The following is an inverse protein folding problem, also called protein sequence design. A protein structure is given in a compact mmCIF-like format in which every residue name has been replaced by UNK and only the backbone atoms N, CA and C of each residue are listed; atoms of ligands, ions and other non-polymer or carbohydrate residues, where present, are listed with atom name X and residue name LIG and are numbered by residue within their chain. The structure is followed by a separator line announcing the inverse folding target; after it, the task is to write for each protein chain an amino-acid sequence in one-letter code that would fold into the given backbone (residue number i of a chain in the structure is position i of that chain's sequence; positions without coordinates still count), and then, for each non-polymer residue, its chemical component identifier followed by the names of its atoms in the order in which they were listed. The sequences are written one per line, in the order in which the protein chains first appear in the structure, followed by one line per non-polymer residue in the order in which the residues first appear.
data_IF_716988747683
#
_entry.id   IF_716988747683
#
_cell.length_a   1.000
_cell.length_b   1.000
_cell.length_c   1.000
_cell.angle_alpha   90.00
_cell.angle_beta   90.00
_cell.angle_gamma   90.00
#
_symmetry.space_group_name_H-M   'P 1'
#
loop_
_entity.id
_entity.type
_entity.pdbx_description
1 polymer ?
#
# COMPACT_ATOMS: atom_id res chain seq x y z
N UNK A 1 -29.35 25.33 60.14
CA UNK A 1 -29.83 25.18 59.10
C UNK A 1 -28.84 23.86 58.18
N UNK A 2 -28.77 22.40 58.32
CA UNK A 2 -29.85 21.86 58.48
C UNK A 2 -30.84 21.11 57.21
N UNK A 3 -29.89 20.49 56.28
CA UNK A 3 -30.28 19.65 55.81
C UNK A 3 -29.65 18.45 55.55
N UNK A 4 -29.85 17.39 56.19
CA UNK A 4 -29.44 15.94 56.17
C UNK A 4 -30.61 15.28 54.98
N UNK A 5 -30.34 14.91 53.89
CA UNK A 5 -31.12 13.76 53.21
C UNK A 5 -30.13 12.45 52.65
N UNK A 6 -30.22 11.37 53.19
CA UNK A 6 -31.70 10.19 53.20
C UNK A 6 -30.87 9.09 52.17
N UNK A 7 -30.79 8.24 52.98
CA UNK A 7 -29.73 6.75 52.40
C UNK A 7 -31.18 5.90 51.59
N UNK A 8 -31.32 5.60 50.10
CA UNK A 8 -32.02 4.97 49.52
C UNK A 8 -31.44 3.86 49.01
N UNK A 9 -31.68 2.58 49.99
CA UNK A 9 -30.96 1.29 49.85
C UNK A 9 -31.99 0.51 48.29
N UNK A 10 -31.30 0.37 47.59
CA UNK A 10 -32.21 -0.70 46.32
C UNK A 10 -31.09 -1.67 45.91
N UNK A 11 -31.79 -2.80 46.92
CA UNK A 11 -31.66 -4.30 46.68
C UNK A 11 -31.64 -4.89 45.11
N UNK A 12 -30.83 -5.05 44.31
CA UNK A 12 -30.82 -5.80 43.57
C UNK A 12 -31.74 -7.39 43.20
N UNK A 13 -32.33 -7.56 42.51
CA UNK A 13 -33.37 -9.30 42.68
C UNK A 13 -32.70 -9.78 41.97
N UNK A 14 -32.44 -10.97 42.08
CA UNK A 14 -32.21 -12.44 41.14
C UNK A 14 -33.47 -12.67 40.71
N UNK A 15 -34.03 -13.03 39.65
CA UNK A 15 -34.79 -13.62 39.04
C UNK A 15 -34.58 -14.43 38.20
N UNK A 16 -34.95 -16.05 38.09
CA UNK A 16 -34.18 -16.88 36.95
C UNK A 16 -35.52 -17.04 36.38
N UNK A 17 -34.97 -17.09 35.50
CA UNK A 17 -36.51 -17.57 34.12
C UNK A 17 -35.59 -18.89 33.59
N UNK A 18 -36.06 -20.45 33.69
CA UNK A 18 -36.00 -21.34 33.03
C UNK A 18 -36.41 -20.78 31.24
N UNK A 19 -35.60 -21.77 30.60
CA UNK A 19 -36.08 -22.05 28.90
C UNK A 19 -35.64 -23.41 28.82
N UNK A 20 -36.47 -24.18 28.04
CA UNK A 20 -36.38 -25.51 27.98
C UNK A 20 -34.81 -25.81 27.19
N UNK A 21 -34.30 -26.63 27.40
CA UNK A 21 -33.39 -27.47 26.59
C UNK A 21 -34.21 -28.74 25.87
N UNK A 22 -34.49 -28.56 24.78
CA UNK A 22 -34.86 -30.08 24.20
C UNK A 22 -33.71 -30.99 23.70
N UNK A 23 -33.41 -31.96 24.28
CA UNK A 23 -32.18 -32.84 23.89
C UNK A 23 -32.88 -33.67 22.27
N UNK A 24 -32.06 -33.73 21.50
CA UNK A 24 -32.25 -34.87 20.56
C UNK A 24 -30.67 -35.31 20.05
N UNK A 25 -31.03 -36.44 21.01
CA UNK A 25 -29.80 -37.52 20.65
C UNK A 25 -30.07 -38.01 19.69
N UNK A 26 -29.14 -38.07 18.55
CA UNK A 26 -28.69 -39.14 17.61
C UNK A 26 -26.98 -39.67 18.37
N UNK A 27 -26.99 -40.62 18.45
CA UNK A 27 -25.40 -40.97 18.29
C UNK A 27 -25.22 -42.39 17.35
N UNK A 28 -24.19 -42.81 17.35
CA UNK A 28 -23.26 -43.82 16.68
C UNK A 28 -22.97 -43.43 14.83
N UNK A 29 -22.58 -43.94 14.38
CA UNK A 29 -21.04 -44.07 14.95
C UNK A 29 -20.03 -43.82 13.34
N UNK A 30 -18.45 -43.51 13.85
CA UNK A 30 -17.82 -44.09 13.11
C UNK A 30 -16.49 -42.99 13.65
N UNK A 31 -15.85 -43.67 14.07
CA UNK A 31 -14.28 -43.54 14.37
C UNK A 31 -13.61 -43.69 13.40
N UNK A 32 -12.64 -42.78 13.15
CA UNK A 32 -11.68 -42.30 12.08
C UNK A 32 -11.31 -41.33 12.75
N UNK A 33 -9.78 -41.59 13.69
CA UNK A 33 -9.06 -41.74 13.02
C UNK A 33 -8.15 -40.70 11.95
N UNK A 34 -7.23 -40.42 12.70
CA UNK A 34 -6.52 -38.87 12.84
C UNK A 34 -5.79 -39.09 11.60
N UNK A 35 -6.11 -38.09 10.89
CA UNK A 35 -5.93 -37.79 9.53
C UNK A 35 -5.72 -36.26 9.07
N UNK A 36 -4.64 -35.61 8.33
CA UNK A 36 -4.32 -34.47 7.78
C UNK A 36 -5.67 -33.50 7.71
N UNK A 37 -5.79 -32.49 8.15
CA UNK A 37 -6.78 -31.78 8.01
C UNK A 37 -6.66 -31.38 6.07
N UNK A 38 -7.62 -31.97 5.49
CA UNK A 38 -7.98 -31.87 4.37
C UNK A 38 -7.72 -30.49 3.40
N UNK A 39 -6.95 -30.01 3.09
CA UNK A 39 -6.47 -28.85 2.51
C UNK A 39 -7.65 -28.18 1.91
N UNK A 40 -7.99 -28.59 1.06
CA UNK A 40 -9.41 -28.62 0.70
C UNK A 40 -10.78 -28.12 0.74
N UNK A 41 -10.81 -28.79 1.89
CA UNK A 41 -12.31 -28.76 3.33
C UNK A 41 -12.13 -27.63 4.16
N UNK A 42 -10.69 -27.03 4.87
CA UNK A 42 -10.18 -26.41 5.42
C UNK A 42 -10.34 -25.05 4.46
N UNK A 43 -9.98 -24.87 3.22
CA UNK A 43 -10.11 -24.08 2.11
C UNK A 43 -11.87 -23.27 2.10
N UNK A 44 -12.59 -24.44 1.58
CA UNK A 44 -14.14 -24.67 2.12
C UNK A 44 -14.37 -23.83 3.25
N UNK A 45 -14.14 -24.72 4.04
CA UNK A 45 -14.70 -24.03 5.34
C UNK A 45 -14.19 -22.63 5.62
N UNK A 46 -13.52 -21.98 5.30
CA UNK A 46 -12.81 -20.85 5.58
C UNK A 46 -13.26 -20.13 4.70
N UNK A 47 -13.89 -20.44 3.20
CA UNK A 47 -14.77 -19.90 2.29
C UNK A 47 -16.14 -19.46 2.96
N UNK A 48 -17.07 -20.43 3.34
CA UNK A 48 -17.76 -20.22 3.90
C UNK A 48 -18.55 -18.97 4.89
N UNK A 49 -17.68 -19.28 5.81
CA UNK A 49 -17.78 -17.95 6.65
C UNK A 49 -17.96 -16.71 6.67
N UNK A 50 -17.63 -16.19 4.69
CA UNK A 50 -17.12 -14.59 4.13
C UNK A 50 -19.15 -15.01 3.46
N UNK A 51 -19.43 -13.67 4.19
CA UNK A 51 -21.01 -13.19 3.92
C UNK A 51 -20.33 -13.02 2.22
N UNK A 52 -21.90 -13.28 1.48
CA UNK A 52 -21.93 -12.74 0.10
C UNK A 52 -21.57 -11.36 0.09
N UNK A 53 -21.65 -10.60 -0.89
CA UNK A 53 -21.43 -9.13 -0.92
C UNK A 53 -22.98 -9.09 -1.85
N UNK A 54 -23.65 -7.75 -1.39
CA UNK A 54 -24.80 -7.89 -2.35
C UNK A 54 -24.26 -6.41 -2.97
N UNK A 55 -25.12 -5.91 -3.87
CA UNK A 55 -24.98 -5.16 -5.29
C UNK A 55 -23.98 -3.77 -4.24
N UNK A 56 -24.75 -3.05 -3.10
CA UNK A 56 -24.36 -2.19 -2.91
C UNK A 56 -23.20 -2.22 -1.89
N UNK A 57 -22.95 -3.43 -1.52
CA UNK A 57 -21.50 -3.96 -0.52
C UNK A 57 -20.39 -3.83 -1.68
N UNK A 58 -20.43 -4.27 -3.19
CA UNK A 58 -19.62 -4.44 -4.61
C UNK A 58 -19.61 -2.86 -4.68
N UNK A 59 -20.06 -2.01 -4.83
CA UNK A 59 -20.21 -0.64 -4.59
C UNK A 59 -19.20 -0.03 -4.06
N UNK A 60 -19.68 -0.59 -2.65
CA UNK A 60 -18.98 0.20 -1.41
C UNK A 60 -17.56 -0.41 -1.52
N UNK A 61 -16.96 -1.51 -2.01
CA UNK A 61 -15.54 -1.71 -1.80
C UNK A 61 -15.34 -1.32 -2.99
N UNK A 62 -15.99 -0.96 -4.23
CA UNK A 62 -14.94 -0.72 -5.43
C UNK A 62 -14.48 0.40 -5.53
N UNK A 63 -15.68 1.64 -4.50
CA UNK A 63 -15.54 2.94 -4.69
C UNK A 63 -13.85 2.92 -3.67
N UNK A 64 -14.46 2.11 -2.16
CA UNK A 64 -13.12 2.52 -1.26
C UNK A 64 -11.70 1.63 -1.96
N UNK A 65 -11.54 0.56 -2.84
CA UNK A 65 -10.34 0.99 -3.52
C UNK A 65 -10.12 1.47 -4.74
N UNK A 66 -11.49 2.53 -5.19
CA UNK A 66 -10.62 3.46 -6.13
C UNK A 66 -9.82 5.05 -5.23
N UNK A 67 -10.62 4.89 -4.14
CA UNK A 67 -10.15 5.88 -2.94
C UNK A 67 -8.95 5.88 -2.72
N UNK A 68 -9.00 4.99 -2.27
CA UNK A 68 -7.23 3.93 -2.02
C UNK A 68 -6.07 4.18 -2.36
N UNK A 69 -6.57 3.74 -4.14
CA UNK A 69 -5.83 3.87 -5.31
C UNK A 69 -5.28 5.26 -5.80
N UNK A 70 -6.28 6.13 -5.53
CA UNK A 70 -6.58 7.85 -5.66
C UNK A 70 -5.50 8.34 -4.58
N UNK A 71 -5.71 8.39 -3.42
CA UNK A 71 -4.47 9.12 -2.74
C UNK A 71 -3.59 8.18 -2.34
N UNK A 72 -2.99 7.01 -2.85
CA UNK A 72 -1.44 6.79 -3.12
C UNK A 72 -1.07 7.20 -3.89
N UNK A 73 -1.93 7.55 -4.77
CA UNK A 73 -1.57 8.29 -6.14
C UNK A 73 -1.11 9.44 -6.10
N UNK A 74 -1.80 10.46 -5.39
CA UNK A 74 -1.48 11.75 -4.52
C UNK A 74 -0.49 11.50 -3.68
N UNK A 75 -0.42 11.09 -2.72
CA UNK A 75 1.18 10.77 -2.07
C UNK A 75 2.22 10.98 -2.87
N UNK A 76 2.17 10.01 -4.13
CA UNK A 76 3.18 9.63 -4.67
C UNK A 76 3.45 10.83 -5.25
N UNK A 77 2.44 11.84 -5.95
CA UNK A 77 2.99 13.14 -6.77
C UNK A 77 3.04 14.18 -5.86
N UNK A 78 2.90 13.79 -4.45
CA UNK A 78 3.48 14.75 -3.48
C UNK A 78 5.13 14.29 -2.67
N UNK A 79 5.72 13.10 -3.44
CA UNK A 79 7.25 13.20 -3.42
C UNK A 79 7.35 13.59 -4.08
N UNK A 80 9.05 14.08 -4.20
CA UNK A 80 9.57 14.75 -5.51
C UNK A 80 10.31 13.52 -6.40
N UNK A 81 10.71 12.56 -5.76
CA UNK A 81 10.94 11.26 -6.51
C UNK A 81 9.31 11.03 -7.33
N UNK A 82 8.63 10.51 -6.62
CA UNK A 82 7.25 10.19 -7.57
C UNK A 82 7.02 10.93 -8.16
N UNK A 83 7.04 12.03 -8.20
CA UNK A 83 6.15 13.42 -9.23
C UNK A 83 7.21 13.15 -10.49
N UNK A 84 8.82 13.25 -10.15
CA UNK A 84 9.70 13.43 -11.36
C UNK A 84 9.47 12.28 -12.19
N UNK A 85 9.34 11.12 -11.22
CA UNK A 85 8.87 9.79 -12.15
C UNK A 85 7.95 9.53 -12.89
N UNK A 86 6.65 9.70 -11.80
CA UNK A 86 4.96 9.81 -12.67
C UNK A 86 5.35 10.74 -14.25
N UNK A 87 5.06 11.99 -13.63
CA UNK A 87 5.11 13.15 -14.95
C UNK A 87 6.38 12.59 -16.12
N UNK A 88 7.50 12.43 -15.43
CA UNK A 88 8.52 12.11 -16.62
C UNK A 88 8.46 10.55 -17.50
N UNK A 89 7.81 9.76 -16.58
CA UNK A 89 7.00 8.30 -17.32
C UNK A 89 6.73 8.18 -18.72
N UNK A 90 6.54 9.02 -19.55
CA UNK A 90 5.83 8.78 -20.88
C UNK A 90 7.25 9.38 -22.00
N UNK A 91 7.84 10.20 -21.66
CA UNK A 91 9.60 10.95 -22.05
C UNK A 91 10.61 9.10 -22.07
N UNK A 92 10.28 9.08 -21.35
CA UNK A 92 11.18 7.55 -20.85
C UNK A 92 10.84 6.40 -21.26
N UNK A 93 9.40 6.14 -21.58
CA UNK A 93 8.78 4.99 -22.39
C UNK A 93 8.94 5.05 -23.93
N UNK A 94 9.15 6.32 -24.50
CA UNK A 94 9.33 6.60 -25.17
C UNK A 94 11.09 6.51 -25.92
N UNK A 95 11.82 6.81 -24.78
CA UNK A 95 13.46 7.38 -25.29
C UNK A 95 14.43 5.90 -24.85
N UNK A 96 13.79 5.41 -23.78
CA UNK A 96 14.65 4.42 -23.29
C UNK A 96 14.03 2.77 -23.25
N UNK A 97 14.52 1.97 -24.11
CA UNK A 97 14.06 0.53 -24.27
C UNK A 97 14.13 -0.29 -23.22
N UNK A 98 15.07 0.01 -22.55
CA UNK A 98 14.86 -1.30 -21.19
C UNK A 98 14.12 -0.66 -20.31
N UNK A 99 13.83 0.25 -19.97
CA UNK A 99 12.89 0.74 -18.61
C UNK A 99 10.95 0.20 -19.81
N UNK A 100 11.34 0.99 -21.32
CA UNK A 100 9.96 0.06 -21.80
C UNK A 100 9.82 -1.03 -21.74
N UNK A 101 10.68 -2.31 -21.60
CA UNK A 101 11.02 -3.58 -21.38
C UNK A 101 10.58 -4.08 -20.16
N UNK A 102 11.35 -3.30 -18.92
CA UNK A 102 10.66 -3.69 -17.88
C UNK A 102 9.11 -3.04 -17.23
N UNK A 103 8.52 -2.12 -17.60
CA UNK A 103 6.97 -1.69 -17.88
C UNK A 103 6.29 -2.53 -18.50
N UNK A 104 6.61 -2.97 -19.51
CA UNK A 104 5.59 -3.60 -20.20
C UNK A 104 5.63 -5.48 -20.47
N UNK A 105 7.07 -5.81 -19.43
CA UNK A 105 6.89 -7.04 -19.44
C UNK A 105 7.03 -8.07 -21.01
N UNK A 106 7.78 -7.44 -21.74
CA UNK A 106 8.04 -8.12 -23.04
C UNK A 106 9.12 -7.99 -22.94
N UNK A 107 9.29 -9.81 -23.47
CA UNK A 107 10.99 -10.48 -23.67
C UNK A 107 11.58 -9.20 -24.50
N UNK A 108 12.88 -9.64 -24.43
CA UNK A 108 14.04 -8.55 -24.38
C UNK A 108 14.45 -8.75 -26.54
N UNK A 109 13.35 -9.98 -26.44
CA UNK A 109 14.13 -10.38 -28.23
C UNK A 109 12.62 -9.90 -29.21
N UNK A 110 11.83 -8.97 -28.47
CA UNK A 110 10.64 -9.04 -29.53
C UNK A 110 10.97 -7.63 -30.42
N UNK A 111 11.39 -7.61 -31.69
CA UNK A 111 10.97 -6.03 -32.14
C UNK A 111 10.17 -5.21 -32.25
N UNK A 112 10.02 -4.13 -31.42
CA UNK A 112 8.71 -3.46 -31.54
C UNK A 112 8.33 -3.41 -32.76
N UNK A 113 7.69 -3.63 -33.56
CA UNK A 113 7.16 -3.93 -34.36
C UNK A 113 5.55 -3.34 -34.37
N UNK A 114 4.93 -2.70 -33.10
CA UNK A 114 3.75 -2.78 -32.76
C UNK A 114 3.79 -1.43 -33.29
N UNK A 115 3.69 -0.89 -34.72
CA UNK A 115 2.65 0.68 -34.58
C UNK A 115 1.77 1.26 -33.76
N UNK A 116 0.46 0.13 -33.38
CA UNK A 116 -0.50 0.02 -32.57
C UNK A 116 0.05 1.02 -30.55
N UNK A 117 1.02 0.11 -30.13
CA UNK A 117 1.60 0.32 -29.17
C UNK A 117 2.11 2.09 -28.91
N UNK A 118 2.92 2.19 -29.86
CA UNK A 118 3.48 3.09 -30.13
C UNK A 118 2.77 4.87 -30.31
N UNK A 119 1.94 4.12 -30.91
CA UNK A 119 0.55 5.37 -31.10
C UNK A 119 -0.07 5.62 -29.92
N UNK A 120 -0.39 4.25 -29.16
CA UNK A 120 -1.17 5.00 -27.69
C UNK A 120 -0.08 5.42 -26.95
N UNK A 121 1.48 4.85 -26.80
CA UNK A 121 2.27 5.68 -25.82
C UNK A 121 2.22 7.47 -26.42
N UNK A 122 2.48 7.78 -27.88
CA UNK A 122 2.26 9.31 -28.42
C UNK A 122 0.81 9.64 -27.66
N UNK A 123 0.09 9.00 -27.74
CA UNK A 123 -1.27 9.51 -27.09
C UNK A 123 -1.02 9.71 -25.49
N UNK A 124 -0.58 8.84 -25.10
CA UNK A 124 -0.54 9.23 -23.48
C UNK A 124 0.12 10.07 -23.65
N UNK A 125 1.68 10.03 -23.91
CA UNK A 125 2.63 11.24 -23.72
C UNK A 125 2.04 12.85 -24.00
N UNK A 126 1.35 12.64 -25.23
CA UNK A 126 0.56 14.26 -25.23
C UNK A 126 -0.47 14.61 -24.17
N UNK A 127 -1.45 13.62 -23.81
CA UNK A 127 -2.45 14.05 -22.83
C UNK A 127 -1.58 13.68 -21.06
N UNK A 128 -0.39 13.04 -21.13
CA UNK A 128 -0.11 13.56 -19.98
C UNK A 128 1.06 14.74 -20.09
N UNK A 129 1.16 15.22 -20.98
CA UNK A 129 2.29 16.60 -21.03
C UNK A 129 0.66 17.51 -20.78
N UNK A 130 -0.52 17.47 -21.80
CA UNK A 130 -1.80 18.66 -21.20
C UNK A 130 -2.01 18.84 -19.60
N UNK A 131 -2.21 17.48 -19.02
CA UNK A 131 -2.40 17.16 -17.87
C UNK A 131 -1.67 17.65 -16.92
N UNK A 132 -0.26 17.82 -17.16
CA UNK A 132 1.01 17.90 -16.48
C UNK A 132 1.06 19.60 -16.88
N UNK A 133 0.85 20.02 -17.51
CA UNK A 133 1.01 21.72 -17.57
C UNK A 133 -0.37 22.13 -17.14
N UNK A 134 -1.42 21.66 -17.08
CA UNK A 134 -2.26 22.38 -16.57
C UNK A 134 -2.43 22.17 -14.72
N UNK A 135 -1.63 21.13 -14.56
CA UNK A 135 -1.36 20.48 -12.96
C UNK A 135 -0.29 21.44 -12.70
N UNK A 136 0.36 21.95 -13.73
CA UNK A 136 1.95 22.53 -13.20
C UNK A 136 1.36 24.18 -12.77
N UNK A 137 0.31 24.59 -13.38
CA UNK A 137 -0.36 26.09 -13.92
C UNK A 137 -1.11 26.40 -12.22
N UNK A 138 -1.66 25.02 -11.84
CA UNK A 138 -2.66 25.29 -11.06
C UNK A 138 -2.05 25.25 -9.64
N UNK A 139 -0.43 24.64 -9.66
CA UNK A 139 0.10 24.41 -8.33
C UNK A 139 1.31 25.16 -8.32
N UNK A 140 1.74 25.91 -9.11
CA UNK A 140 3.26 26.66 -8.85
C UNK A 140 4.49 25.48 -9.28
N UNK A 141 4.15 24.29 -9.47
CA UNK A 141 4.98 22.86 -9.62
C UNK A 141 5.08 22.32 -8.21
N UNK A 142 4.57 22.89 -7.09
CA UNK A 142 4.17 22.90 -5.87
C UNK A 142 3.41 21.66 -5.45
N UNK A 143 3.63 20.25 -4.78
CA UNK A 143 1.93 19.58 -4.75
C UNK A 143 1.00 19.54 -3.89
N UNK A 144 1.79 20.66 -2.95
CA UNK A 144 0.65 21.58 -1.54
C UNK A 144 1.00 22.44 -1.35
N UNK A 145 0.45 23.71 -2.68
CA UNK A 145 0.41 24.83 -2.89
C UNK A 145 -0.39 25.35 -1.05
N UNK A 146 0.59 26.29 -0.23
CA UNK A 146 -0.58 26.86 0.50
C UNK A 146 -0.84 28.12 0.31
N UNK A 147 -2.09 28.28 1.24
CA UNK A 147 -2.93 29.48 0.93
C UNK A 147 -3.51 29.48 -0.29
N UNK A 148 -4.09 28.32 -0.88
CA UNK A 148 -5.19 28.16 -1.78
C UNK A 148 -6.58 28.10 -1.62
N UNK A 149 -7.63 28.98 -2.01
CA UNK A 149 -9.01 29.29 -2.10
C UNK A 149 -9.60 27.65 -2.22
N UNK A 150 -10.57 27.68 -1.66
CA UNK A 150 -11.67 26.41 -1.77
C UNK A 150 -12.06 25.63 -3.22
N UNK A 151 -11.86 26.71 -3.54
CA UNK A 151 -12.35 26.31 -5.27
C UNK A 151 -10.91 26.07 -5.95
N UNK A 152 -9.97 26.74 -5.44
CA UNK A 152 -8.22 26.28 -6.35
C UNK A 152 -7.59 25.02 -5.57
N UNK A 153 -8.27 24.98 -4.53
CA UNK A 153 -7.86 22.95 -4.13
C UNK A 153 -8.83 22.45 -5.21
N UNK A 154 -9.87 22.65 -5.13
CA UNK A 154 -10.85 21.57 -5.43
C UNK A 154 -10.15 21.22 -7.14
N UNK A 155 -10.19 22.21 -8.22
CA UNK A 155 -9.33 22.43 -9.30
C UNK A 155 -8.32 21.41 -9.18
N UNK A 156 -7.19 21.68 -8.40
CA UNK A 156 -6.06 21.12 -8.14
C UNK A 156 -6.70 19.38 -8.02
N UNK A 157 -7.31 19.27 -7.27
CA UNK A 157 -7.83 17.86 -6.96
C UNK A 157 -8.57 17.62 -7.99
N UNK A 158 -9.12 17.74 -8.52
CA UNK A 158 -9.58 17.59 -10.21
C UNK A 158 -8.74 16.95 -11.38
N UNK A 159 -7.46 18.04 -11.10
CA UNK A 159 -5.92 18.10 -12.44
C UNK A 159 -5.74 16.64 -11.28
N UNK A 160 -5.22 16.53 -9.99
CA UNK A 160 -4.61 15.20 -9.81
C UNK A 160 -5.79 13.73 -10.25
N UNK A 161 -6.98 13.46 -9.79
CA UNK A 161 -8.11 12.82 -10.43
C UNK A 161 -7.94 12.66 -11.83
N UNK A 162 -7.23 13.55 -12.68
CA UNK A 162 -7.29 13.52 -14.44
C UNK A 162 -6.04 13.04 -14.76
N UNK A 163 -4.77 13.46 -14.11
CA UNK A 163 -3.82 12.14 -14.13
C UNK A 163 -4.03 11.27 -13.69
N UNK A 164 -4.56 10.48 -12.59
CA UNK A 164 -4.83 9.22 -12.01
C UNK A 164 -5.70 8.32 -13.10
N UNK A 165 -6.63 9.29 -13.62
CA UNK A 165 -7.35 8.71 -14.92
C UNK A 165 -6.59 8.03 -16.02
N UNK A 166 -6.05 9.21 -16.43
CA UNK A 166 -5.15 8.51 -17.75
C UNK A 166 -4.19 7.68 -17.19
N UNK A 167 -3.44 7.53 -16.04
CA UNK A 167 -2.38 6.20 -15.60
C UNK A 167 -3.56 4.84 -15.22
N UNK A 168 -4.71 5.12 -15.16
CA UNK A 168 -5.66 3.85 -15.19
C UNK A 168 -5.96 3.34 -16.32
N UNK A 169 -5.98 4.16 -17.39
CA UNK A 169 -6.64 4.10 -18.70
C UNK A 169 -5.73 3.41 -19.61
N UNK A 170 -4.45 3.82 -19.53
CA UNK A 170 -3.37 3.32 -20.13
C UNK A 170 -2.69 1.92 -19.62
N UNK A 171 -2.72 0.68 -19.61
CA UNK A 171 -1.99 -0.48 -18.92
C UNK A 171 -0.41 -0.20 -18.80
N UNK A 172 0.12 0.46 -19.53
CA UNK A 172 1.37 0.55 -19.16
C UNK A 172 1.47 1.95 -18.40
N UNK A 173 0.55 2.72 -18.45
CA UNK A 173 0.65 3.70 -17.47
C UNK A 173 0.69 3.46 -15.81
N UNK A 174 -0.74 2.31 -16.03
CA UNK A 174 -1.24 1.63 -14.40
C UNK A 174 0.38 0.94 -13.75
N UNK A 175 1.04 0.11 -15.03
CA UNK A 175 2.39 -0.69 -14.48
C UNK A 175 3.48 0.12 -14.11
N UNK A 176 3.88 1.22 -14.83
CA UNK A 176 4.65 2.61 -14.49
C UNK A 176 4.35 2.99 -12.83
N UNK A 177 2.77 3.30 -12.48
CA UNK A 177 2.06 3.77 -11.21
C UNK A 177 2.78 2.70 -10.23
N UNK A 178 2.63 0.96 -10.61
CA UNK A 178 2.91 -0.09 -9.36
C UNK A 178 4.04 -0.03 -8.87
N UNK A 179 5.12 0.49 -10.40
CA UNK A 179 6.32 0.35 -10.50
C UNK A 179 7.04 1.37 -9.42
N UNK A 180 6.66 2.83 -9.29
CA UNK A 180 6.92 3.83 -8.75
C UNK A 180 6.71 3.70 -7.20
N UNK A 181 5.29 2.85 -7.20
CA UNK A 181 5.05 2.50 -6.25
C UNK A 181 6.21 1.57 -5.02
N UNK A 182 6.38 0.57 -5.97
CA UNK A 182 7.38 -0.64 -5.35
C UNK A 182 8.32 -0.22 -4.63
N UNK A 183 9.28 0.98 -5.68
CA UNK A 183 10.60 1.49 -5.43
C UNK A 183 10.23 2.28 -4.46
N UNK A 184 9.15 3.08 -4.06
CA UNK A 184 9.08 3.68 -3.05
C UNK A 184 9.06 3.45 -1.59
N UNK A 185 8.25 2.10 -1.38
CA UNK A 185 8.09 1.24 -0.45
C UNK A 185 9.57 0.09 0.09
N UNK A 186 10.11 -0.11 -1.33
CA UNK A 186 11.18 -0.51 -1.21
C UNK A 186 12.39 0.65 -0.02
N UNK A 187 12.38 1.58 -0.62
CA UNK A 187 13.53 2.36 -0.15
C UNK A 187 13.35 2.65 1.34
N UNK A 188 11.93 2.92 1.51
CA UNK A 188 10.91 3.29 3.07
C UNK A 188 11.69 1.49 3.86
N UNK A 189 11.24 0.34 3.38
CA UNK A 189 11.70 -0.55 3.87
C UNK A 189 13.19 -0.65 4.16
N UNK A 190 14.54 -0.32 3.43
CA UNK A 190 15.16 -0.26 3.50
C UNK A 190 16.15 0.70 4.51
N UNK A 191 15.63 2.22 4.78
CA UNK A 191 15.62 2.71 5.62
C UNK A 191 15.40 2.31 6.74
N UNK A 192 14.05 1.92 7.00
CA UNK A 192 13.95 1.45 8.43
C UNK A 192 14.83 0.11 8.81
N UNK A 193 14.99 -0.70 8.14
CA UNK A 193 16.20 -2.11 8.20
C UNK A 193 18.01 -1.00 8.51
N UNK A 194 18.09 -0.09 7.78
CA UNK A 194 19.11 0.31 8.14
C UNK A 194 19.43 1.58 9.67
N UNK A 195 17.86 2.02 10.21
CA UNK A 195 17.65 3.03 11.06
C UNK A 195 18.03 1.62 11.98
N UNK A 196 17.51 0.00 12.18
CA UNK A 196 17.37 -0.56 13.19
C UNK A 196 18.37 -1.28 13.14
N UNK A 197 19.39 -1.48 12.58
CA UNK A 197 21.04 -1.82 12.46
C UNK A 197 21.30 -0.59 13.38
N UNK A 198 21.46 0.44 12.88
CA UNK A 198 22.14 1.48 13.99
C UNK A 198 21.76 1.94 15.22
N UNK A 199 20.35 1.38 15.37
CA UNK A 199 20.26 1.50 16.54
C UNK A 199 21.04 0.24 17.32
N UNK A 200 20.92 -0.60 16.86
CA UNK A 200 21.43 -1.92 17.51
C UNK A 200 23.57 -1.26 17.82
N UNK A 201 24.14 -0.87 16.76
CA UNK A 201 25.28 -0.59 17.25
C UNK A 201 25.32 0.83 18.10
N UNK A 202 24.57 2.08 18.06
CA UNK A 202 24.39 2.73 18.48
C UNK A 202 24.43 2.26 20.43
N UNK A 203 23.56 1.53 20.57
CA UNK A 203 23.49 0.86 21.68
C UNK A 203 24.81 0.49 22.31
N UNK A 204 25.77 -0.13 21.79
CA UNK A 204 26.88 -0.73 22.02
C UNK A 204 27.98 0.93 22.55
N UNK A 205 27.51 1.86 21.38
CA UNK A 205 28.60 3.10 20.98
C UNK A 205 28.24 4.36 22.28
N UNK A 206 27.02 3.87 22.69
CA UNK A 206 26.43 4.95 23.22
C UNK A 206 25.85 6.60 22.10
N UNK A 207 25.21 5.80 21.21
CA UNK A 207 25.15 6.66 20.50
C UNK A 207 23.63 6.83 19.65
N UNK A 208 23.06 7.77 19.02
CA UNK A 208 21.90 7.70 18.23
C UNK A 208 22.17 7.60 17.23
N UNK A 209 21.34 6.66 16.18
CA UNK A 209 21.06 6.12 14.52
C UNK A 209 21.32 7.77 13.89
N UNK A 210 20.59 8.74 14.93
CA UNK A 210 20.85 9.99 13.81
C UNK A 210 22.17 10.70 13.64
N UNK A 211 22.67 10.84 15.41
CA UNK A 211 24.65 10.74 15.19
C UNK A 211 25.44 10.13 14.45
N UNK A 212 24.79 8.80 14.16
CA UNK A 212 26.14 8.01 13.49
C UNK A 212 25.61 8.67 12.07
N UNK A 213 24.82 8.60 11.32
CA UNK A 213 24.18 8.96 10.39
C UNK A 213 24.96 10.35 9.70
N UNK A 214 25.00 11.11 10.88
CA UNK A 214 25.75 12.92 11.23
C UNK A 214 27.36 12.77 10.70
N UNK A 215 27.33 11.47 11.86
CA UNK A 215 28.97 11.28 11.61
C UNK A 215 29.62 10.76 10.16
N UNK A 216 28.70 9.89 9.47
CA UNK A 216 28.94 9.37 8.31
C UNK A 216 29.29 10.52 7.43
N UNK A 217 28.56 11.12 6.95
CA UNK A 217 28.27 12.50 6.31
C UNK A 217 29.65 13.41 6.42
N UNK A 218 29.93 13.59 7.71
CA UNK A 218 31.00 14.59 7.62
C UNK A 218 32.30 14.15 7.98
N UNK A 219 32.49 12.74 7.46
CA UNK A 219 33.74 11.92 6.75
C UNK A 219 34.00 11.17 8.06
N UNK A 220 33.03 10.62 9.05
CA UNK A 220 33.44 9.43 9.94
C UNK A 220 33.62 10.41 11.82
N UNK A 221 33.19 9.47 12.18
CA UNK A 221 33.42 9.58 13.75
C UNK A 221 34.30 8.97 14.35
N UNK A 222 35.29 9.47 15.35
CA UNK A 222 36.11 8.14 16.09
C UNK A 222 35.54 7.89 16.95
N UNK A 223 34.49 7.13 17.16
CA UNK A 223 33.86 6.24 17.90
C UNK A 223 35.12 5.51 19.11
N UNK A 224 35.79 5.96 20.16
CA UNK A 224 36.64 5.01 20.75
C UNK A 224 36.55 3.64 21.10
N UNK A 225 35.50 3.10 21.05
CA UNK A 225 35.30 1.93 21.70
C UNK A 225 34.82 0.66 20.26
N UNK A 226 34.85 1.86 19.32
CA UNK A 226 34.56 1.12 18.10
C UNK A 226 35.51 0.07 17.03
N UNK A 227 34.75 -1.37 17.12
CA UNK A 227 36.34 -2.17 16.35
C UNK A 227 35.70 -1.86 14.63
N UNK A 228 36.75 -1.98 13.88
CA UNK A 228 36.84 -1.89 12.23
C UNK A 228 35.61 -2.76 11.68
N UNK A 229 35.66 -3.48 12.34
CA UNK A 229 34.79 -4.19 11.57
C UNK A 229 32.82 -4.06 12.15
N UNK A 230 33.08 -2.84 13.05
CA UNK A 230 31.91 -2.67 13.63
C UNK A 230 31.59 -1.03 12.59
N UNK A 231 32.40 -0.20 12.40
CA UNK A 231 32.88 0.85 12.05
C UNK A 231 32.09 0.60 10.57
N UNK A 232 32.88 -0.31 9.62
CA UNK A 232 32.28 -0.76 8.18
C UNK A 232 30.87 -1.14 8.26
N UNK A 233 30.64 -1.58 9.08
CA UNK A 233 28.58 -2.41 9.42
C UNK A 233 28.28 -0.51 9.41
N UNK A 234 28.35 0.12 10.34
CA UNK A 234 27.88 1.23 10.41
C UNK A 234 27.96 2.39 9.19
N UNK A 235 29.20 2.59 8.38
CA UNK A 235 29.39 3.10 7.39
C UNK A 235 28.52 2.79 6.12
N UNK A 236 27.96 1.19 6.26
CA UNK A 236 27.03 0.80 4.95
C UNK A 236 25.83 0.98 5.22
N UNK A 237 25.31 1.30 6.64
CA UNK A 237 24.01 1.27 6.99
C UNK A 237 23.85 3.00 6.69
N UNK A 238 24.93 3.55 7.40
CA UNK A 238 24.60 5.30 7.41
C UNK A 238 24.92 5.74 6.03
N UNK A 239 25.47 5.05 4.96
CA UNK A 239 25.30 4.90 3.49
C UNK A 239 24.03 4.58 3.30
N UNK A 240 23.59 3.89 2.68
CA UNK A 240 22.27 3.28 2.78
C UNK A 240 21.26 4.33 3.10
N UNK A 241 21.09 5.18 4.19
CA UNK A 241 20.30 6.00 4.31
C UNK A 241 20.45 7.21 3.99
N UNK A 242 21.63 7.32 3.11
CA UNK A 242 22.19 8.89 2.58
C UNK A 242 22.00 8.64 0.96
N UNK A 243 22.16 7.25 0.96
CA UNK A 243 22.18 7.05 -0.59
C UNK A 243 20.25 6.90 -0.85
N UNK A 244 19.43 6.66 -0.42
CA UNK A 244 17.78 6.71 -0.17
C UNK A 244 17.39 8.68 -0.24
N UNK A 245 18.29 9.23 0.78
CA UNK A 245 17.68 10.40 1.16
C UNK A 245 18.44 11.39 -0.26
N UNK A 246 19.22 11.33 -0.64
CA UNK A 246 19.64 11.78 -2.23
C UNK A 246 18.69 11.48 -3.39
N UNK A 247 18.52 9.95 -3.34
CA UNK A 247 17.61 9.56 -4.30
C UNK A 247 15.94 9.88 -4.28
N UNK A 248 15.40 10.17 -2.90
CA UNK A 248 14.29 10.87 -2.74
C UNK A 248 14.31 12.48 -3.01
N UNK A 249 15.26 13.03 -3.01
CA UNK A 249 15.73 14.37 -2.79
C UNK A 249 14.43 15.26 -1.39
N UNK A 250 14.69 14.41 -0.17
CA UNK A 250 13.91 14.56 0.79
C UNK A 250 14.55 14.76 1.84
N UNK A 251 14.37 15.10 3.23
CA UNK A 251 14.66 14.54 4.05
C UNK A 251 14.27 13.05 4.77
N UNK A 252 14.93 12.25 5.35
CA UNK A 252 14.59 10.90 5.47
C UNK A 252 13.57 10.76 6.51
N UNK A 253 13.15 11.78 7.59
CA UNK A 253 12.35 11.78 8.93
C UNK A 253 10.94 11.81 7.52
N UNK A 254 10.66 13.22 7.06
CA UNK A 254 9.38 13.51 6.20
C UNK A 254 9.82 12.25 4.77
N UNK A 255 10.95 11.56 4.74
CA UNK A 255 10.23 10.79 3.54
C UNK A 255 9.57 9.49 4.39
N UNK A 256 10.20 9.21 5.53
CA UNK A 256 9.77 8.11 6.18
C UNK A 256 8.02 8.39 6.71
N UNK A 257 7.73 9.58 7.11
CA UNK A 257 6.41 10.04 7.54
C UNK A 257 4.93 9.88 6.04
N UNK A 258 5.85 10.48 4.72
CA UNK A 258 5.02 10.43 3.62
C UNK A 258 4.84 9.02 3.67
N UNK A 259 6.25 7.85 3.54
CA UNK A 259 6.19 6.31 3.00
C UNK A 259 5.20 6.05 4.34
N UNK A 260 4.98 6.21 5.44
CA UNK A 260 4.11 5.52 6.23
C UNK A 260 2.37 6.21 6.26
N UNK A 261 2.20 7.09 5.50
CA UNK A 261 0.86 7.65 5.11
C UNK A 261 0.72 6.54 3.85
N UNK A 262 1.07 7.09 2.63
CA UNK A 262 1.08 6.34 1.54
C UNK A 262 0.83 4.23 1.97
N UNK A 263 1.83 3.73 2.87
CA UNK A 263 1.49 2.34 3.10
C UNK A 263 -0.25 2.20 3.43
N UNK A 264 -0.65 3.15 4.22
CA UNK A 264 -1.48 3.07 4.64
C UNK A 264 -2.59 2.92 3.85
N UNK A 265 -2.81 3.62 3.32
CA UNK A 265 -3.78 3.93 1.54
C UNK A 265 -3.19 2.83 0.68
N UNK A 266 -2.47 2.48 0.90
CA UNK A 266 -1.97 1.36 -0.26
C UNK A 266 -2.52 0.06 0.39
N UNK A 267 -2.40 -0.66 1.52
CA UNK A 267 -3.10 -1.55 2.76
C UNK A 267 -4.98 -1.45 2.51
N UNK A 268 -4.99 -0.10 2.67
CA UNK A 268 -6.61 -0.15 2.79
C UNK A 268 -7.22 -0.84 1.62
N UNK A 269 -6.49 -0.32 0.18
CA UNK A 269 -6.95 -0.68 -1.21
C UNK A 269 -6.75 -2.36 -1.39
N UNK A 270 -5.86 -2.55 -0.79
CA UNK A 270 -5.17 -4.49 -0.74
C UNK A 270 -6.22 -4.58 0.06
N UNK A 271 -6.73 -4.37 1.15
CA UNK A 271 -7.77 -5.39 1.78
C UNK A 271 -9.08 -5.36 1.31
N UNK A 272 -9.76 -4.06 0.53
CA UNK A 272 -10.87 -3.82 -0.47
C UNK A 272 -10.63 -5.25 -1.77
N UNK A 273 -9.04 -5.08 -1.97
CA UNK A 273 -9.16 -6.13 -3.42
C UNK A 273 -9.29 -7.72 -2.53
N UNK A 274 -8.96 -7.83 -1.37
CA UNK A 274 -9.00 -8.95 -0.89
C UNK A 274 -10.63 -9.64 -0.69
N UNK A 275 -11.27 -8.57 -0.29
CA UNK A 275 -12.53 -8.42 0.22
C UNK A 275 -13.28 -9.60 -1.04
N UNK A 276 -13.29 -7.96 -1.83
CA UNK A 276 -13.81 -8.65 -3.54
C UNK A 276 -13.48 -9.74 -4.09
N UNK A 277 -12.02 -10.27 -3.99
CA UNK A 277 -11.62 -11.65 -4.28
C UNK A 277 -12.05 -12.31 -3.75
N UNK A 278 -12.63 -12.44 -2.34
CA UNK A 278 -12.93 -13.27 -1.84
C UNK A 278 -14.74 -13.53 -2.00
N UNK A 279 -15.04 -12.97 -1.59
CA UNK A 279 -16.55 -12.85 -2.40
C UNK A 279 -16.83 -13.22 -3.72
N UNK A 280 -16.07 -12.96 -4.66
CA UNK A 280 -16.32 -13.63 -6.11
C UNK A 280 -15.72 -15.46 -5.85
N UNK A 281 -14.86 -15.35 -5.43
CA UNK A 281 -14.44 -17.22 -5.30
C UNK A 281 -15.61 -17.95 -5.07
N UNK A 282 -16.45 -17.56 -4.18
CA UNK A 282 -17.88 -18.31 -3.13
C UNK A 282 -18.40 -18.04 -4.39
N UNK A 283 -18.55 -17.36 -5.52
CA UNK A 283 -19.41 -17.29 -6.42
C UNK A 283 -18.81 -18.74 -7.38
N UNK A 284 -17.53 -18.72 -7.85
CA UNK A 284 -16.77 -20.35 -8.36
C UNK A 284 -16.93 -21.61 -7.63
N UNK A 285 -16.98 -21.14 -6.64
CA UNK A 285 -17.35 -22.52 -5.92
C UNK A 285 -18.47 -22.77 -5.72
N UNK A 286 -19.67 -21.85 -5.57
CA UNK A 286 -21.35 -22.22 -6.13
C UNK A 286 -21.56 -22.86 -7.66
N UNK A 287 -20.43 -22.53 -8.63
CA UNK A 287 -20.76 -22.82 -9.35
C UNK A 287 -20.24 -24.14 -10.25
N UNK A 288 -18.72 -24.53 -9.68
CA UNK A 288 -18.11 -25.44 -9.41
C UNK A 288 -18.78 -26.89 -8.56
N UNK A 289 -19.83 -26.59 -7.30
CA UNK A 289 -20.42 -27.54 -6.78
C UNK A 289 -21.16 -27.96 -7.57
N UNK A 290 -22.11 -27.21 -8.01
CA UNK A 290 -22.70 -27.58 -9.73
C UNK A 290 -22.50 -28.15 -10.81
N UNK A 291 -21.12 -28.13 -11.14
CA UNK A 291 -20.65 -29.12 -12.04
C UNK A 291 -19.61 -30.65 -11.40
N UNK A 292 -19.42 -30.17 -9.65
CA UNK A 292 -19.20 -31.87 -9.41
C UNK A 292 -20.42 -32.85 -9.14
N UNK A 293 -21.65 -32.42 -9.12
CA UNK A 293 -22.33 -32.86 -9.06
C UNK A 293 -23.15 -33.41 -10.50
N UNK A 294 -22.59 -33.14 -11.21
CA UNK A 294 -23.15 -33.47 -12.95
C UNK A 294 -21.94 -34.66 -13.04
N UNK A 295 -20.94 -34.81 -13.01
CA UNK A 295 -19.81 -36.30 -13.42
C UNK A 295 -19.14 -36.93 -12.50
N UNK A 296 -20.10 -37.94 -12.05
CA UNK A 296 -18.66 -39.10 -11.54
C UNK A 296 -20.44 -40.16 -11.46
#
# INVERSE_FOLDING_TARGET
MGTQLDSGSMKVRKKGARGKVSSRAHGDDASVGGGDLNPVMVYLQRIGDVQLLNRLGEQRISQQIEEGTIQVFEALLGMRFGRDELLGASQRLLDDVTYRCQIMDTDDDVEFEDTGALKELEKFHQQLTQARETWERLSGGSFAPQGLDEDAETELRHAQRALFRLFKEFGFGYRVFVKVLSTVRQAAADVKRSQRQLARFGTMVGATPATLVEAYKRGGSAWPSMTESLKRRVEVAAGNIDRVERQMGTDIATFIDRAARLEQGHLRAEQGRAVMILANLRLVVSIAKRYMNRSL
#
